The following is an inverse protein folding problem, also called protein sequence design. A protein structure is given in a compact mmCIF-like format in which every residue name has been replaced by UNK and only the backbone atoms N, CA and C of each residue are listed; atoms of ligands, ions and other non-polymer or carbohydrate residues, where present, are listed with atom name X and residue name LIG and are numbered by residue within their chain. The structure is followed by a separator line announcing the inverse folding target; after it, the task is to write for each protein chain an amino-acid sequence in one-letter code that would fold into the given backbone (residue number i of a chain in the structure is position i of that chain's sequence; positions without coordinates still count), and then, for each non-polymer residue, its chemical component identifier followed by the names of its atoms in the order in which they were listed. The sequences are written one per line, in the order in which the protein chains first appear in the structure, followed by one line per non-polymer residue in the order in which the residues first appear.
data_IF_872906078178
#
_entry.id   IF_872906078178
#
_cell.length_a   1.000
_cell.length_b   1.000
_cell.length_c   1.000
_cell.angle_alpha   90.00
_cell.angle_beta   90.00
_cell.angle_gamma   90.00
#
_symmetry.space_group_name_H-M   'P 1'
#
loop_
_entity.id
_entity.type
_entity.pdbx_description
1 polymer ?
#
# COMPACT_ATOMS: atom_id res chain seq x y z
N UNK A 1 -46.14 16.45 4.73
CA UNK A 1 -45.54 17.28 3.51
C UNK A 1 -43.79 17.27 4.44
N UNK A 2 -44.34 16.59 5.51
CA UNK A 2 -42.57 17.06 6.23
C UNK A 2 -42.43 15.03 6.59
N UNK A 3 -42.95 14.54 6.96
CA UNK A 3 -43.19 13.11 7.03
C UNK A 3 -42.49 12.18 6.49
N UNK A 4 -42.35 12.80 4.92
CA UNK A 4 -41.92 12.07 4.13
C UNK A 4 -40.50 12.54 4.09
N UNK A 5 -40.08 13.35 3.97
CA UNK A 5 -38.43 14.26 4.72
C UNK A 5 -37.81 13.83 5.73
N UNK A 6 -38.63 13.64 6.39
CA UNK A 6 -37.87 12.63 7.92
C UNK A 6 -37.95 11.23 7.25
N UNK A 7 -38.58 10.95 6.65
CA UNK A 7 -38.75 9.30 6.91
C UNK A 7 -37.14 9.23 5.38
N UNK A 8 -36.52 10.05 5.10
CA UNK A 8 -35.95 9.94 4.06
C UNK A 8 -34.35 10.29 4.69
N UNK A 9 -34.55 11.01 5.23
CA UNK A 9 -33.09 11.37 6.17
C UNK A 9 -32.57 10.23 6.81
N UNK A 10 -33.69 9.61 7.52
CA UNK A 10 -33.67 8.40 8.69
C UNK A 10 -33.23 7.37 7.86
N UNK A 11 -33.52 6.87 6.63
CA UNK A 11 -33.00 6.35 5.93
C UNK A 11 -32.15 6.38 5.49
N UNK A 12 -31.22 7.76 4.80
CA UNK A 12 -30.34 7.76 4.03
C UNK A 12 -29.18 7.86 5.59
N UNK A 13 -29.46 8.22 6.16
CA UNK A 13 -28.86 8.09 7.74
C UNK A 13 -28.19 6.93 8.08
N UNK A 14 -29.19 6.32 7.80
CA UNK A 14 -28.95 4.40 8.60
C UNK A 14 -28.18 3.62 7.19
N UNK A 15 -28.46 4.20 6.16
CA UNK A 15 -27.70 3.53 5.09
C UNK A 15 -26.15 3.63 4.73
N UNK A 16 -25.89 5.45 5.13
CA UNK A 16 -24.48 5.82 5.61
C UNK A 16 -23.47 5.03 6.42
N UNK A 17 -24.57 4.95 7.43
CA UNK A 17 -23.94 4.11 8.83
C UNK A 17 -23.79 3.01 8.99
N UNK A 18 -24.34 2.08 7.99
CA UNK A 18 -24.36 0.61 7.77
C UNK A 18 -23.08 0.65 6.47
N UNK A 19 -22.92 1.52 5.56
CA UNK A 19 -21.81 1.50 4.86
C UNK A 19 -20.51 1.69 5.01
N UNK A 20 -20.39 2.49 6.07
CA UNK A 20 -19.30 2.82 6.80
C UNK A 20 -18.55 1.96 7.55
N UNK A 21 -19.83 1.29 8.58
CA UNK A 21 -19.56 -0.14 9.14
C UNK A 21 -18.78 -1.35 8.62
N UNK A 22 -19.60 -1.75 7.37
CA UNK A 22 -18.97 -2.68 6.43
C UNK A 22 -17.72 -2.44 6.03
N UNK A 23 -17.60 -0.81 5.43
CA UNK A 23 -16.15 -0.75 4.97
C UNK A 23 -15.27 -0.84 5.77
N UNK A 24 -14.94 -0.44 7.14
CA UNK A 24 -14.50 -0.35 8.59
C UNK A 24 -14.42 -2.29 8.78
N UNK A 25 -14.60 -3.26 8.63
CA UNK A 25 -14.99 -4.62 8.75
C UNK A 25 -14.18 -5.12 8.01
N UNK A 26 -14.29 -4.78 6.67
CA UNK A 26 -13.37 -5.09 5.36
C UNK A 26 -12.18 -4.82 5.68
N UNK A 27 -11.93 -3.59 5.99
CA UNK A 27 -10.46 -3.02 6.08
C UNK A 27 -10.07 -3.68 7.72
N UNK A 28 -10.84 -4.10 8.45
CA UNK A 28 -10.08 -4.74 9.71
C UNK A 28 -9.60 -6.26 8.66
N UNK A 29 -10.56 -6.70 7.99
CA UNK A 29 -10.13 -8.07 7.71
C UNK A 29 -9.06 -8.34 6.68
N UNK A 30 -8.90 -7.33 5.80
CA UNK A 30 -7.85 -7.14 5.17
C UNK A 30 -6.09 -6.68 6.12
N UNK A 31 -6.12 -5.96 7.49
CA UNK A 31 -5.33 -5.60 7.85
C UNK A 31 -5.11 -7.44 8.82
N UNK A 32 -5.98 -8.62 9.30
CA UNK A 32 -5.48 -9.53 9.78
C UNK A 32 -5.13 -10.15 8.65
N UNK A 33 -5.35 -10.09 7.31
CA UNK A 33 -4.99 -11.21 6.49
C UNK A 33 -3.26 -10.60 6.02
N UNK A 34 -3.49 -9.16 5.97
CA UNK A 34 -1.58 -8.50 6.23
C UNK A 34 -0.65 -9.38 7.22
N UNK A 35 -0.80 -9.58 8.25
CA UNK A 35 -0.54 -9.31 9.63
C UNK A 35 -0.25 -10.95 9.92
N UNK A 36 -1.34 -12.18 9.15
CA UNK A 36 -1.42 -13.20 9.11
C UNK A 36 0.05 -13.75 7.96
N UNK A 37 0.33 -13.15 6.83
CA UNK A 37 1.42 -13.13 5.72
C UNK A 37 2.72 -12.40 6.42
N UNK A 38 2.62 -11.86 7.07
CA UNK A 38 3.87 -11.24 7.99
C UNK A 38 4.42 -12.37 8.73
N UNK A 39 3.70 -12.62 9.45
CA UNK A 39 4.11 -13.82 10.31
C UNK A 39 4.23 -14.85 9.80
N UNK A 40 3.63 -15.62 8.59
CA UNK A 40 4.40 -16.59 7.59
C UNK A 40 5.54 -16.24 6.93
N UNK A 41 5.76 -14.77 6.13
CA UNK A 41 7.50 -14.45 5.91
C UNK A 41 8.18 -14.67 7.45
N UNK A 42 7.93 -14.08 8.43
CA UNK A 42 9.08 -14.23 9.60
C UNK A 42 9.45 -15.06 10.10
N UNK A 43 8.30 -16.58 10.23
CA UNK A 43 8.51 -17.82 10.33
C UNK A 43 8.96 -18.63 9.09
N UNK A 44 9.55 -18.46 8.27
CA UNK A 44 10.26 -18.58 6.96
C UNK A 44 9.55 -19.27 6.20
N UNK A 45 8.08 -19.96 6.32
CA UNK A 45 7.00 -20.47 5.64
C UNK A 45 6.71 -19.39 4.30
N UNK A 46 6.82 -18.73 3.98
CA UNK A 46 6.88 -17.16 3.05
C UNK A 46 7.97 -16.70 2.67
N UNK A 47 8.11 -16.77 1.35
CA UNK A 47 9.44 -15.77 0.62
C UNK A 47 9.03 -14.40 0.60
N UNK A 48 9.67 -13.11 1.15
CA UNK A 48 9.67 -11.80 1.19
C UNK A 48 9.71 -11.29 -0.05
N UNK A 49 9.93 -12.16 -1.26
CA UNK A 49 10.13 -11.36 -2.70
C UNK A 49 8.30 -11.63 -3.47
N UNK A 50 8.88 -10.62 -4.21
CA UNK A 50 8.03 -10.29 -5.20
C UNK A 50 7.93 -10.80 -6.78
N UNK A 51 7.69 -11.19 -7.13
CA UNK A 51 8.05 -11.43 -8.68
C UNK A 51 6.75 -11.17 -9.61
N UNK A 52 7.96 -10.67 -11.01
CA UNK A 52 6.32 -10.18 -11.79
C UNK A 52 6.84 -10.93 -12.99
N UNK A 53 6.08 -11.52 -14.06
CA UNK A 53 6.58 -11.76 -15.41
C UNK A 53 5.77 -10.41 -16.15
N UNK A 54 7.28 -9.15 -16.61
CA UNK A 54 6.92 -8.17 -17.22
C UNK A 54 7.83 -7.86 -17.85
N UNK A 55 7.86 -8.46 -19.15
CA UNK A 55 8.86 -8.19 -20.41
C UNK A 55 9.24 -6.53 -20.39
N UNK A 56 7.69 -6.04 -20.96
CA UNK A 56 8.80 -4.44 -20.95
C UNK A 56 8.67 -3.67 -20.04
N UNK A 57 8.71 -3.83 -19.16
CA UNK A 57 9.09 -3.34 -17.37
C UNK A 57 10.69 -3.91 -17.39
N UNK A 58 11.07 -5.20 -17.27
CA UNK A 58 12.20 -5.53 -17.02
C UNK A 58 13.08 -4.94 -18.19
N UNK A 59 12.43 -4.93 -19.32
CA UNK A 59 13.44 -3.92 -20.12
C UNK A 59 13.61 -2.63 -19.75
N UNK A 60 12.36 -1.95 -19.03
CA UNK A 60 12.85 -0.56 -18.76
C UNK A 60 14.00 -0.70 -17.71
N UNK A 61 13.79 -1.67 -16.45
CA UNK A 61 14.55 -1.67 -15.43
C UNK A 61 15.94 -1.67 -15.75
N UNK A 62 15.92 -2.77 -16.86
CA UNK A 62 17.72 -3.23 -17.04
C UNK A 62 18.11 -1.96 -17.55
N UNK A 63 17.46 -0.92 -18.43
CA UNK A 63 18.05 0.22 -19.51
C UNK A 63 18.40 1.23 -18.21
N UNK A 64 17.52 1.32 -17.05
CA UNK A 64 17.95 2.21 -16.26
C UNK A 64 19.12 1.63 -15.35
N UNK A 65 19.20 0.62 -14.81
CA UNK A 65 20.90 -0.23 -14.59
C UNK A 65 21.74 -0.10 -15.16
N UNK A 66 21.46 0.16 -16.65
CA UNK A 66 22.83 0.24 -17.42
C UNK A 66 23.37 2.23 -17.96
N UNK A 67 22.24 2.53 -17.02
CA UNK A 67 22.10 4.08 -17.02
C UNK A 67 22.39 4.67 -15.49
N UNK A 68 23.64 4.60 -14.99
CA UNK A 68 23.05 4.99 -13.16
C UNK A 68 22.78 5.98 -13.13
N UNK A 69 23.33 7.49 -13.84
CA UNK A 69 22.38 8.68 -13.44
C UNK A 69 21.18 8.70 -14.01
N UNK A 70 20.20 8.03 -14.48
CA UNK A 70 18.44 8.15 -14.67
C UNK A 70 18.01 7.10 -13.86
N UNK A 71 18.82 5.86 -13.00
CA UNK A 71 18.24 5.35 -12.23
C UNK A 71 18.29 6.13 -10.55
N UNK A 72 19.33 6.54 -10.87
CA UNK A 72 19.59 7.54 -9.16
C UNK A 72 18.54 8.85 -9.33
N UNK A 73 18.31 9.60 -10.88
CA UNK A 73 17.22 10.78 -10.75
C UNK A 73 15.82 9.85 -10.79
N UNK A 74 15.48 8.82 -11.49
CA UNK A 74 14.14 8.24 -11.13
C UNK A 74 13.74 7.89 -9.37
N UNK A 75 14.40 7.39 -8.86
CA UNK A 75 14.94 6.79 -7.71
C UNK A 75 14.85 8.38 -6.46
N UNK A 76 15.31 9.24 -6.80
CA UNK A 76 15.19 10.59 -6.17
C UNK A 76 13.62 11.39 -6.36
N UNK A 77 13.45 11.20 -7.58
CA UNK A 77 11.94 11.37 -7.95
C UNK A 77 10.57 10.55 -7.17
N UNK A 78 10.84 9.56 -7.45
CA UNK A 78 10.06 8.24 -6.20
C UNK A 78 10.07 8.70 -5.12
N UNK A 79 11.05 9.12 -4.23
CA UNK A 79 11.68 9.15 -3.10
C UNK A 79 10.32 10.93 -2.40
N UNK A 80 11.41 11.57 -3.41
CA UNK A 80 10.15 13.09 -3.13
C UNK A 80 8.58 12.97 -3.51
N UNK A 81 7.97 12.21 -4.40
CA UNK A 81 6.74 12.34 -4.95
C UNK A 81 6.51 11.58 -3.26
N UNK A 82 7.27 10.46 -2.51
CA UNK A 82 6.46 9.80 -1.61
C UNK A 82 7.08 10.64 0.09
N UNK A 83 7.43 11.93 -0.11
CA UNK A 83 8.40 12.53 1.11
C UNK A 83 9.28 11.81 2.05
N UNK A 84 10.12 11.13 0.92
CA UNK A 84 10.85 10.62 1.56
C UNK A 84 12.10 11.36 1.91
N UNK A 85 13.07 11.52 2.97
CA UNK A 85 14.30 11.97 2.67
C UNK A 85 15.36 11.47 2.92
N UNK A 86 15.89 10.88 2.32
CA UNK A 86 16.97 9.96 2.13
C UNK A 86 18.22 10.75 0.64
N UNK A 87 19.16 10.97 1.44
CA UNK A 87 20.83 11.49 0.73
C UNK A 87 21.70 9.92 0.30
N UNK A 88 21.49 8.68 0.22
CA UNK A 88 21.96 7.65 -0.37
C UNK A 88 21.24 7.47 -2.14
N UNK A 89 22.44 7.27 -2.93
CA UNK A 89 21.95 6.37 -4.31
C UNK A 89 21.17 5.26 -4.45
N UNK A 90 19.76 5.73 -4.82
CA UNK A 90 18.98 4.34 -4.73
C UNK A 90 19.10 3.06 -5.77
N UNK A 91 19.32 2.13 -4.99
CA UNK A 91 19.07 1.19 -6.33
C UNK A 91 17.84 0.74 -6.62
N UNK A 92 17.83 -0.04 -7.43
CA UNK A 92 16.94 -1.04 -8.64
C UNK A 92 16.24 -1.69 -7.86
N UNK A 93 16.27 -2.43 -6.42
CA UNK A 93 15.57 -2.87 -5.73
C UNK A 93 14.21 -1.99 -4.86
N UNK A 94 15.24 -0.72 -4.56
CA UNK A 94 14.51 0.52 -4.00
C UNK A 94 13.42 1.83 -5.20
N UNK A 95 13.72 1.27 -5.93
CA UNK A 95 13.14 1.72 -7.27
C UNK A 95 11.95 1.10 -7.26
N UNK A 96 12.11 0.00 -7.29
CA UNK A 96 11.44 -1.11 -7.87
C UNK A 96 10.49 -0.94 -6.76
N UNK A 97 10.29 -0.72 -5.40
CA UNK A 97 9.89 -0.54 -4.01
C UNK A 97 9.29 0.52 -3.55
N UNK A 98 9.48 1.63 -4.65
CA UNK A 98 9.10 2.72 -4.22
C UNK A 98 7.89 3.35 -4.79
N UNK A 99 8.44 2.54 -6.35
CA UNK A 99 6.95 2.67 -7.54
C UNK A 99 5.78 1.68 -7.02
N UNK A 100 6.54 0.59 -6.67
CA UNK A 100 5.27 0.07 -6.06
C UNK A 100 4.47 0.82 -5.30
N UNK A 101 4.65 1.17 -4.07
CA UNK A 101 3.92 2.29 -2.84
C UNK A 101 3.66 3.37 -3.33
N UNK A 102 3.73 3.81 -4.60
CA UNK A 102 3.55 5.24 -4.71
C UNK A 102 2.53 4.64 -5.44
N UNK A 103 2.19 3.50 -6.14
CA UNK A 103 1.49 3.27 -7.01
C UNK A 103 0.16 2.77 -6.31
N UNK A 104 0.53 2.16 -5.01
CA UNK A 104 -0.81 2.13 -4.28
C UNK A 104 -1.64 3.02 -3.88
N UNK A 105 -0.27 3.90 -3.41
CA UNK A 105 -1.05 5.09 -2.09
C UNK A 105 -1.85 6.23 -3.80
N UNK A 106 -1.65 6.00 -5.10
CA UNK A 106 -2.40 6.94 -5.66
C UNK A 106 -3.64 6.27 -6.15
N UNK A 107 -3.64 5.08 -6.73
CA UNK A 107 -4.66 4.36 -6.83
C UNK A 107 -5.17 3.42 -5.83
N UNK A 108 -4.92 2.87 -4.48
CA UNK A 108 -5.75 2.38 -3.77
C UNK A 108 -5.26 2.69 -2.41
N UNK A 109 -5.40 3.71 -1.68
CA UNK A 109 -4.76 3.93 -0.79
C UNK A 109 -4.89 3.00 0.89
N UNK A 110 -6.41 2.95 0.97
CA UNK A 110 -6.92 2.44 2.13
C UNK A 110 -5.79 0.83 1.78
N UNK A 111 -5.54 0.18 0.68
CA UNK A 111 -4.79 -0.99 1.25
C UNK A 111 -3.63 -0.65 1.93
N UNK A 112 -2.84 0.80 1.33
CA UNK A 112 -1.76 0.70 2.17
C UNK A 112 -2.24 1.17 3.62
N UNK A 113 -2.74 1.96 4.25
CA UNK A 113 -3.43 2.16 5.96
C UNK A 113 -3.66 0.38 6.22
N UNK A 114 -4.40 -0.26 5.58
CA UNK A 114 -4.43 -1.47 6.06
C UNK A 114 -2.90 -2.33 6.41
N UNK A 115 -2.36 -1.86 5.31
CA UNK A 115 -0.89 -2.53 5.47
C UNK A 115 0.30 -1.84 6.36
N UNK A 116 0.09 -0.66 6.89
CA UNK A 116 0.52 0.18 7.80
C UNK A 116 -0.06 -0.48 9.15
N UNK A 117 -1.32 -0.76 9.62
CA UNK A 117 -2.04 -1.01 10.59
C UNK A 117 -1.27 -1.94 10.87
N UNK A 118 -1.19 -3.30 10.11
CA UNK A 118 -0.57 -4.31 10.14
C UNK A 118 0.69 -4.39 10.42
N UNK A 119 1.51 -3.43 10.28
CA UNK A 119 2.97 -3.43 10.31
C UNK A 119 3.47 -3.03 11.51
N UNK A 120 2.22 -2.34 12.20
CA UNK A 120 2.41 -1.69 13.44
C UNK A 120 1.70 -2.83 14.51
N UNK A 121 1.11 -3.36 14.39
CA UNK A 121 0.44 -4.65 15.35
C UNK A 121 2.16 -5.27 15.05
N UNK A 122 1.96 -6.30 13.87
CA UNK A 122 3.12 -7.20 14.01
C UNK A 122 4.16 -6.28 15.13
N UNK A 123 4.74 -5.74 14.65
CA UNK A 123 5.82 -5.09 15.78
C UNK A 123 5.62 -4.97 16.84
N UNK A 124 4.49 -4.44 17.81
CA UNK A 124 3.90 -4.71 19.13
C UNK A 124 4.24 -5.61 20.04
N UNK A 125 3.83 -6.92 18.74
CA UNK A 125 3.92 -8.17 19.45
C UNK A 125 5.15 -9.07 19.22
N UNK A 126 6.46 -8.45 18.94
CA UNK A 126 7.10 -8.70 19.33
C UNK A 126 8.38 -7.86 20.27
N UNK A 127 7.67 -6.99 20.41
CA UNK A 127 8.71 -5.86 21.72
C UNK A 127 8.34 -6.62 22.74
#
# INVERSE_FOLDING_TARGET
MDEDLEQLREQTSTGDRLDEASAEQEQHALQEAILAELEAIDAGEKQKTVSVWDGPMAALLSALEDRDDDLVETGEQLRDALGIEDESDPDRSEVLRLALRLGFETAAPDKLDATRSAVEEHASQRL
#
